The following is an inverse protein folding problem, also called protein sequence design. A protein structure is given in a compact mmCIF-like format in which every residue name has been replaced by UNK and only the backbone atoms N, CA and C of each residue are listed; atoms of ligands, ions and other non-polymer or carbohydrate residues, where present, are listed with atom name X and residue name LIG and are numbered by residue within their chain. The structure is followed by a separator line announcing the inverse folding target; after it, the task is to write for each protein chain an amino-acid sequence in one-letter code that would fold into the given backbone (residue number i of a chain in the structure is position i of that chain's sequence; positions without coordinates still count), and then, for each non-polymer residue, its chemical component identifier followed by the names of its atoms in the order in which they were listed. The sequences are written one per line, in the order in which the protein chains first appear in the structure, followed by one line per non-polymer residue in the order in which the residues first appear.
data_IF_091182262311
#
_entry.id   IF_091182262311
#
_cell.length_a   1.000
_cell.length_b   1.000
_cell.length_c   1.000
_cell.angle_alpha   90.00
_cell.angle_beta   90.00
_cell.angle_gamma   90.00
#
_symmetry.space_group_name_H-M   'P 1'
#
loop_
_entity.id
_entity.type
_entity.pdbx_description
1 polymer ?
#
# COMPACT_ATOMS: atom_id res chain seq x y z
N UNK A 1 33.27 3.93 76.73
CA UNK A 1 33.11 3.54 75.28
C UNK A 1 33.74 2.67 74.17
N UNK A 2 33.59 1.48 73.63
CA UNK A 2 34.29 0.50 72.63
C UNK A 2 34.47 0.98 71.46
N UNK A 3 35.29 1.21 70.77
CA UNK A 3 35.81 1.25 69.54
C UNK A 3 35.68 0.31 68.67
N UNK A 4 34.65 0.37 67.66
CA UNK A 4 34.29 -0.77 67.04
C UNK A 4 34.82 -0.46 65.35
N UNK A 5 35.88 -1.55 64.87
CA UNK A 5 36.79 -0.98 63.90
C UNK A 5 36.16 -1.79 62.80
N UNK A 6 35.38 -0.92 61.38
CA UNK A 6 35.02 -1.91 60.87
C UNK A 6 36.16 -2.01 59.44
N UNK A 7 36.40 -3.30 58.92
CA UNK A 7 36.46 -3.73 57.97
C UNK A 7 35.93 -4.17 57.05
N UNK A 8 35.53 -3.82 55.69
CA UNK A 8 35.54 -4.76 55.31
C UNK A 8 35.74 -4.38 53.07
N UNK A 9 36.43 -3.88 52.26
CA UNK A 9 36.36 -3.44 51.40
C UNK A 9 36.39 -4.40 50.70
N UNK A 10 35.74 -4.90 49.22
CA UNK A 10 35.83 -5.88 48.29
C UNK A 10 34.13 -6.60 47.94
N UNK A 11 33.25 -6.26 46.75
CA UNK A 11 32.19 -6.87 46.42
C UNK A 11 31.97 -6.17 45.53
N UNK A 12 33.17 -5.92 44.13
CA UNK A 12 32.47 -5.69 42.44
C UNK A 12 32.37 -6.71 42.41
N UNK A 13 30.30 -6.56 41.83
CA UNK A 13 29.43 -7.64 41.07
C UNK A 13 28.93 -6.53 40.18
N UNK A 14 29.52 -5.58 39.05
CA UNK A 14 29.22 -6.72 37.74
C UNK A 14 27.92 -6.08 37.50
N UNK A 15 27.85 -5.30 35.95
CA UNK A 15 26.82 -5.05 35.04
C UNK A 15 25.05 -5.29 35.35
N UNK A 16 24.65 -4.02 35.68
CA UNK A 16 23.71 -3.92 35.50
C UNK A 16 23.52 -3.65 33.72
N UNK A 17 23.07 -4.46 32.92
CA UNK A 17 22.64 -4.13 31.43
C UNK A 17 21.39 -3.55 31.02
N UNK A 18 21.50 -2.70 30.47
CA UNK A 18 20.57 -1.78 30.09
C UNK A 18 20.35 -2.06 29.08
N UNK A 19 19.04 -2.82 28.54
CA UNK A 19 18.35 -3.45 27.65
C UNK A 19 17.36 -2.01 27.09
N UNK A 20 18.31 -1.41 26.05
CA UNK A 20 17.69 -0.16 25.51
C UNK A 20 17.65 -0.50 24.13
N UNK A 21 17.03 -1.63 23.65
CA UNK A 21 17.06 -2.31 22.29
C UNK A 21 15.47 -1.92 22.11
N UNK A 22 15.38 -0.89 20.90
CA UNK A 22 14.67 -0.63 19.81
C UNK A 22 12.76 -1.31 20.68
N UNK A 23 12.26 0.19 21.08
CA UNK A 23 10.82 -0.12 20.25
C UNK A 23 11.13 1.21 19.02
N UNK A 24 11.29 0.17 18.14
CA UNK A 24 10.86 0.95 16.87
C UNK A 24 10.37 -0.09 15.72
N UNK A 25 9.70 -1.04 15.62
CA UNK A 25 8.98 -2.09 15.04
C UNK A 25 8.04 -2.88 15.10
N UNK A 26 6.41 -1.75 15.66
CA UNK A 26 5.16 -2.17 15.48
C UNK A 26 4.40 -2.04 14.10
N UNK A 27 5.25 -1.36 12.87
CA UNK A 27 4.61 -1.07 11.85
C UNK A 27 4.38 -2.17 10.78
N UNK A 28 4.49 -3.36 11.10
CA UNK A 28 3.55 -4.21 10.58
C UNK A 28 2.43 -4.76 10.67
N UNK A 29 1.51 -3.78 10.67
CA UNK A 29 0.28 -3.55 10.33
C UNK A 29 0.24 -3.47 9.04
N UNK A 30 -0.81 -3.85 8.04
CA UNK A 30 -0.68 -4.16 6.58
C UNK A 30 0.27 -5.12 6.36
N UNK A 31 0.93 -6.62 6.62
CA UNK A 31 0.90 -7.22 5.18
C UNK A 31 -0.60 -8.22 4.33
N UNK A 32 -0.90 -6.88 3.94
CA UNK A 32 -1.42 -7.15 2.81
C UNK A 32 -0.74 -6.55 1.77
N UNK A 33 -1.46 -6.83 0.48
CA UNK A 33 -0.96 -6.34 -0.83
C UNK A 33 -0.73 -4.82 -0.90
N UNK A 34 0.89 -4.03 -0.55
CA UNK A 34 0.48 -2.60 -0.67
C UNK A 34 -0.53 -1.91 -1.93
N UNK A 35 -0.88 -1.23 -1.73
CA UNK A 35 -1.88 -0.40 -2.68
C UNK A 35 -1.02 -0.58 -3.92
N UNK A 36 -1.49 -0.71 -4.86
CA UNK A 36 -0.72 -0.05 -5.96
C UNK A 36 -0.55 1.52 -6.45
N UNK A 37 0.56 1.63 -7.00
CA UNK A 37 1.18 2.88 -7.30
C UNK A 37 0.00 3.25 -8.62
N UNK A 38 -0.46 4.83 -9.06
CA UNK A 38 -1.03 5.35 -10.25
C UNK A 38 -0.63 4.78 -11.67
N UNK A 39 0.63 4.24 -11.93
CA UNK A 39 1.43 4.09 -12.58
C UNK A 39 1.29 2.55 -13.15
N UNK A 40 1.69 1.73 -11.72
CA UNK A 40 1.14 0.37 -12.15
C UNK A 40 -0.26 0.27 -12.53
N UNK A 41 -1.47 1.02 -11.37
CA UNK A 41 -3.09 0.77 -12.43
C UNK A 41 -2.97 1.22 -13.33
N UNK A 42 -2.27 2.17 -14.29
CA UNK A 42 -2.18 3.10 -15.15
C UNK A 42 -2.06 1.67 -16.47
N UNK A 43 -0.99 1.15 -16.22
CA UNK A 43 -0.23 0.30 -17.06
C UNK A 43 -1.22 -0.58 -17.41
N UNK A 44 -1.77 -1.46 -16.33
CA UNK A 44 -2.52 -2.33 -15.76
C UNK A 44 -4.32 -2.04 -16.60
N UNK A 45 -4.25 -0.97 -16.50
CA UNK A 45 -5.46 -0.56 -17.43
C UNK A 45 -5.43 -0.82 -18.95
N UNK A 46 -3.96 -0.34 -19.75
CA UNK A 46 -3.47 -0.88 -21.10
C UNK A 46 -3.32 -1.54 -21.21
N UNK A 47 -2.91 -2.54 -20.40
CA UNK A 47 -3.12 -4.00 -21.03
C UNK A 47 -4.13 -4.73 -20.75
N UNK A 48 -5.25 -3.85 -20.03
CA UNK A 48 -6.69 -4.73 -20.34
C UNK A 48 -7.31 -4.30 -21.92
N UNK A 49 -7.13 -2.81 -22.06
CA UNK A 49 -7.70 -2.63 -23.36
C UNK A 49 -6.45 -3.10 -24.29
N UNK A 50 -5.35 -3.50 -24.41
CA UNK A 50 -4.56 -4.35 -25.29
C UNK A 50 -4.87 -5.44 -26.63
N UNK A 51 -5.37 -4.98 -27.57
CA UNK A 51 -6.03 -5.58 -28.66
C UNK A 51 -7.74 -5.69 -28.68
N UNK A 52 -8.09 -4.30 -27.57
CA UNK A 52 -9.59 -4.33 -28.15
C UNK A 52 -9.36 -2.61 -29.05
N UNK A 53 -10.48 -3.10 -29.74
CA UNK A 53 -10.71 -1.69 -30.03
C UNK A 53 -11.34 -0.13 -29.56
N UNK A 54 -11.29 -0.33 -28.45
CA UNK A 54 -10.75 0.31 -27.78
C UNK A 54 -9.21 0.89 -27.40
N UNK A 55 -8.44 0.13 -27.71
CA UNK A 55 -7.02 0.70 -27.62
C UNK A 55 -6.11 2.04 -27.95
N UNK A 56 -6.49 2.31 -28.98
CA UNK A 56 -6.53 3.65 -29.17
C UNK A 56 -7.08 4.80 -28.98
N UNK A 57 -8.54 4.80 -28.12
CA UNK A 57 -8.90 6.00 -27.16
C UNK A 57 -8.23 6.20 -25.59
N UNK A 58 -7.52 4.45 -25.61
CA UNK A 58 -7.28 4.52 -24.43
C UNK A 58 -5.44 5.11 -23.80
N UNK A 59 -5.30 6.09 -24.25
CA UNK A 59 -3.98 6.97 -24.61
C UNK A 59 -3.20 6.35 -23.04
N UNK A 60 -1.88 6.98 -22.61
CA UNK A 60 -1.22 7.13 -21.43
C UNK A 60 -1.94 8.37 -20.58
N UNK A 61 -2.48 9.30 -21.04
CA UNK A 61 -2.97 10.31 -19.94
C UNK A 61 -4.15 10.16 -19.94
N UNK A 62 -5.05 9.12 -20.80
CA UNK A 62 -6.66 8.55 -20.04
C UNK A 62 -6.79 7.57 -19.06
N UNK A 63 -5.43 6.52 -19.72
CA UNK A 63 -5.56 5.49 -18.08
C UNK A 63 -4.57 6.12 -17.20
N UNK A 64 -3.97 7.17 -17.28
CA UNK A 64 -2.96 7.48 -15.84
C UNK A 64 -4.12 8.67 -15.44
N UNK A 65 -5.18 9.21 -15.86
CA UNK A 65 -6.53 10.16 -15.35
C UNK A 65 -7.39 8.79 -14.56
N UNK A 66 -7.42 7.75 -15.30
CA UNK A 66 -8.67 6.35 -14.66
C UNK A 66 -7.73 5.94 -13.55
N UNK A 67 -6.94 5.59 -13.80
CA UNK A 67 -5.89 5.15 -12.54
C UNK A 67 -5.69 6.12 -11.25
N UNK A 68 -5.87 7.71 -11.11
CA UNK A 68 -5.96 8.26 -10.74
C UNK A 68 -7.00 8.27 -9.47
N UNK A 69 -8.34 8.29 -10.50
CA UNK A 69 -10.06 8.10 -9.67
C UNK A 69 -9.98 6.83 -8.53
N UNK A 70 -9.37 5.55 -9.36
CA UNK A 70 -8.92 4.44 -8.99
C UNK A 70 -8.48 4.06 -8.14
N UNK A 71 -6.47 4.95 -8.06
CA UNK A 71 -6.48 4.79 -6.71
C UNK A 71 -6.70 5.29 -6.08
N UNK A 72 -7.34 6.83 -5.85
CA UNK A 72 -8.02 7.48 -5.19
C UNK A 72 -8.97 6.98 -4.24
N UNK A 73 -9.76 6.24 -4.71
CA UNK A 73 -10.95 5.14 -4.34
C UNK A 73 -11.29 4.78 -3.31
N UNK A 74 -12.38 4.19 -2.49
CA UNK A 74 -12.49 3.15 -1.90
C UNK A 74 -12.19 1.92 -1.87
N UNK A 75 -11.73 1.44 -3.03
CA UNK A 75 -11.33 0.22 -3.87
C UNK A 75 -10.15 -0.63 -3.00
N UNK A 76 -10.76 -1.68 -3.18
CA UNK A 76 -9.54 -2.15 -2.16
C UNK A 76 -8.48 -2.58 -2.84
N UNK A 77 -7.45 -2.89 -2.17
CA UNK A 77 -5.91 -2.78 -2.51
C UNK A 77 -5.70 -4.23 -3.33
N UNK A 78 -6.69 -4.87 -3.38
CA UNK A 78 -6.58 -6.28 -3.79
C UNK A 78 -7.31 -6.23 -5.26
N UNK A 79 -8.33 -5.48 -5.58
CA UNK A 79 -8.86 -5.18 -6.76
C UNK A 79 -7.95 -4.57 -7.44
N UNK A 80 -7.33 -3.31 -7.17
CA UNK A 80 -6.38 -2.32 -7.59
C UNK A 80 -5.39 -3.26 -8.20
N UNK A 81 -4.78 -4.75 -7.29
CA UNK A 81 -3.64 -5.40 -7.70
C UNK A 81 -3.93 -6.41 -8.88
N UNK A 82 -5.30 -7.13 -9.22
CA UNK A 82 -6.15 -7.37 -10.10
C UNK A 82 -5.95 -6.43 -11.74
N UNK A 83 -6.24 -5.13 -11.29
CA UNK A 83 -6.27 -4.19 -12.23
C UNK A 83 -5.01 -3.57 -12.80
N UNK A 84 -3.98 -3.46 -11.96
CA UNK A 84 -2.38 -3.24 -12.30
C UNK A 84 -1.98 -4.10 -12.98
N UNK A 85 -2.45 -5.32 -12.48
CA UNK A 85 -1.89 -7.03 -13.09
C UNK A 85 -2.04 -7.24 -14.74
N UNK A 86 -3.00 -6.58 -15.54
CA UNK A 86 -4.10 -6.39 -16.32
C UNK A 86 -5.31 -7.42 -16.24
N UNK A 87 -5.51 -7.92 -15.06
CA UNK A 87 -6.92 -9.18 -15.14
C UNK A 87 -7.93 -8.11 -14.99
N UNK A 88 -9.11 -8.73 -15.83
CA UNK A 88 -10.90 -8.30 -15.78
C UNK A 88 -11.25 -9.33 -14.39
N UNK A 89 -10.73 -9.07 -13.21
CA UNK A 89 -11.18 -9.30 -12.10
C UNK A 89 -11.70 -8.43 -10.87
N UNK A 90 -12.32 -8.74 -10.27
CA UNK A 90 -13.04 -7.69 -8.85
C UNK A 90 -12.94 -8.54 -7.80
N UNK A 91 -12.30 -8.18 -6.24
CA UNK A 91 -12.22 -9.13 -5.09
C UNK A 91 -13.47 -9.61 -4.92
N UNK A 92 -14.47 -8.50 -4.71
CA UNK A 92 -16.44 -9.23 -4.86
C UNK A 92 -17.56 -8.44 -5.62
N UNK A 93 -18.52 -8.50 -5.51
CA UNK A 93 -19.34 -7.54 -6.22
C UNK A 93 -19.64 -5.76 -5.83
N UNK A 94 -19.18 -5.49 -4.71
CA UNK A 94 -19.26 -4.34 -4.18
C UNK A 94 -18.25 -3.61 -4.80
N UNK A 95 -16.80 -4.06 -4.88
CA UNK A 95 -15.37 -3.74 -5.23
C UNK A 95 -16.14 -3.73 -7.11
N UNK A 96 -16.09 -4.35 -7.65
CA UNK A 96 -16.99 -4.52 -8.69
C UNK A 96 -17.80 -3.67 -9.41
N UNK A 97 -18.98 -3.45 -8.42
CA UNK A 97 -20.00 -2.10 -8.58
C UNK A 97 -19.55 -0.38 -8.52
N UNK A 98 -18.51 -0.24 -7.69
CA UNK A 98 -17.55 0.74 -7.10
C UNK A 98 -16.72 0.75 -8.18
N UNK A 99 -15.57 0.21 -8.73
CA UNK A 99 -15.14 -0.05 -10.17
C UNK A 99 -15.67 0.45 -11.53
N UNK A 100 -16.78 -0.01 -11.53
CA UNK A 100 -18.05 0.35 -12.87
C UNK A 100 -18.42 1.82 -12.80
N UNK A 101 -18.75 2.17 -11.36
CA UNK A 101 -18.77 3.54 -11.05
C UNK A 101 -18.23 4.47 -11.14
N UNK A 102 -16.87 4.82 -10.82
CA UNK A 102 -15.36 4.97 -10.88
C UNK A 102 -15.73 5.42 -12.37
N UNK A 103 -15.51 4.52 -13.31
CA UNK A 103 -15.07 4.21 -14.58
C UNK A 103 -16.05 5.24 -15.63
N UNK A 104 -17.05 4.80 -15.01
CA UNK A 104 -19.21 5.75 -15.38
C UNK A 104 -18.43 6.97 -15.97
N UNK A 105 -18.22 7.65 -14.32
CA UNK A 105 -18.16 8.66 -13.63
C UNK A 105 -16.62 9.67 -14.46
N UNK A 106 -16.02 9.06 -14.75
CA UNK A 106 -14.77 9.83 -15.24
C UNK A 106 -14.52 9.38 -16.72
N UNK A 107 -14.54 7.91 -17.23
CA UNK A 107 -14.41 8.11 -18.31
C UNK A 107 -14.39 9.25 -19.68
N UNK A 108 -15.28 9.37 -19.28
CA UNK A 108 -15.47 10.77 -20.20
C UNK A 108 -14.46 11.75 -20.19
N UNK A 109 -14.36 12.77 -19.18
CA UNK A 109 -13.06 13.42 -18.72
C UNK A 109 -11.82 12.44 -19.48
N UNK A 110 -11.65 11.74 -18.86
CA UNK A 110 -10.19 11.13 -18.95
C UNK A 110 -9.72 10.69 -20.66
N UNK A 111 -11.20 10.25 -21.40
CA UNK A 111 -10.96 10.31 -22.84
C UNK A 111 -10.69 11.17 -23.89
N UNK A 112 -11.60 12.86 -22.96
CA UNK A 112 -11.10 13.71 -23.87
C UNK A 112 -10.36 14.36 -23.94
N UNK A 113 -9.69 15.10 -24.58
CA UNK A 113 -8.38 16.34 -24.33
C UNK A 113 -8.83 17.14 -24.18
#
# INVERSE_FOLDING_TARGET
MISTRIPSRRGLRLLAIVPAAALAFSLAACAGESRPSVDEVADGIQKVFEGTPQEEAMTDDAATCLAEALVDSDLSDETLGYIADGEDKQRDEADKALTTQIIQDNLQDCVTP
#
